data_IF_954039381452
#
_entry.id   IF_954039381452
#
_cell.length_a   1.000
_cell.length_b   1.000
_cell.length_c   1.000
_cell.angle_alpha   90.00
_cell.angle_beta   90.00
_cell.angle_gamma   90.00
#
_symmetry.space_group_name_H-M   'P 1'
#
loop_
_entity.id
_entity.type
_entity.pdbx_description
1 polymer ?
#
# COMPACT_ATOMS: atom_id res chain seq x y z
N UNK A 1 31.42 73.08 -10.24
CA UNK A 1 31.76 71.88 -10.94
C UNK A 1 30.79 70.71 -10.06
N UNK A 2 30.09 69.67 -11.45
CA UNK A 2 29.00 68.84 -10.76
C UNK A 2 29.71 67.30 -10.87
N UNK A 3 30.01 66.63 -10.30
CA UNK A 3 30.20 65.16 -9.90
C UNK A 3 29.22 64.14 -10.07
N UNK A 4 29.10 63.71 -10.88
CA UNK A 4 28.14 62.47 -11.01
C UNK A 4 28.43 61.37 -10.10
N UNK A 5 27.86 60.63 -9.43
CA UNK A 5 28.01 59.29 -8.93
C UNK A 5 27.23 57.80 -9.84
N UNK A 6 28.33 57.47 -10.42
CA UNK A 6 27.03 55.93 -11.45
C UNK A 6 27.08 55.28 -10.52
N UNK A 7 25.62 55.26 -10.01
CA UNK A 7 25.23 53.57 -9.34
C UNK A 7 25.21 52.46 -10.23
N UNK A 8 26.22 51.90 -10.17
CA UNK A 8 25.84 50.13 -10.35
C UNK A 8 24.73 49.28 -10.06
N UNK A 9 24.38 49.37 -11.28
CA UNK A 9 23.08 48.51 -10.73
C UNK A 9 23.30 46.84 -10.73
N UNK A 10 23.14 46.34 -9.14
CA UNK A 10 23.39 44.73 -9.22
C UNK A 10 22.27 44.00 -9.99
N UNK A 11 23.13 43.36 -10.82
CA UNK A 11 22.04 42.26 -11.03
C UNK A 11 21.68 40.86 -10.32
N UNK A 12 20.68 41.25 -9.86
CA UNK A 12 19.98 39.99 -9.37
C UNK A 12 20.41 38.85 -9.81
N UNK A 13 20.63 37.72 -9.43
CA UNK A 13 21.25 36.10 -10.12
C UNK A 13 19.37 36.07 -9.60
N UNK A 14 19.56 34.84 -10.96
CA UNK A 14 18.15 33.92 -10.46
C UNK A 14 18.27 33.05 -9.07
N UNK A 15 17.48 33.22 -8.00
CA UNK A 15 17.66 31.83 -7.15
C UNK A 15 17.64 30.62 -7.88
N UNK A 16 18.56 29.81 -7.75
CA UNK A 16 18.87 28.46 -8.13
C UNK A 16 17.77 27.76 -7.54
N UNK A 17 16.35 27.53 -8.20
CA UNK A 17 15.54 26.67 -7.66
C UNK A 17 16.01 25.25 -7.71
N UNK A 18 16.07 25.12 -6.13
CA UNK A 18 16.55 23.59 -5.84
C UNK A 18 15.52 22.63 -6.27
N UNK A 19 15.54 21.80 -6.97
CA UNK A 19 14.69 20.36 -7.19
C UNK A 19 13.88 20.38 -5.76
N UNK A 20 12.01 20.19 -6.07
CA UNK A 20 11.73 19.91 -4.57
C UNK A 20 12.18 19.13 -4.50
N UNK A 21 12.64 18.24 -3.66
CA UNK A 21 12.99 16.58 -3.33
C UNK A 21 11.31 15.91 -3.34
N UNK A 22 11.50 15.43 -4.24
CA UNK A 22 9.94 14.77 -3.95
C UNK A 22 10.14 13.81 -2.77
N UNK A 23 9.41 14.05 -1.87
CA UNK A 23 9.23 13.05 -0.58
C UNK A 23 8.62 11.68 -0.99
N UNK A 24 9.51 10.88 -1.54
CA UNK A 24 8.81 9.19 -2.13
C UNK A 24 8.04 8.78 -0.47
N UNK A 25 6.76 8.57 -1.07
CA UNK A 25 5.42 7.75 -0.48
C UNK A 25 6.40 6.03 0.12
N UNK A 26 6.58 5.71 1.53
CA UNK A 26 6.47 4.71 2.35
C UNK A 26 5.85 3.60 2.18
N UNK A 27 6.17 2.81 1.84
CA UNK A 27 5.04 1.29 2.08
C UNK A 27 6.12 0.57 2.75
N UNK A 28 5.53 0.01 4.16
CA UNK A 28 5.80 -1.19 4.69
C UNK A 28 4.93 -2.49 3.93
N UNK A 29 6.30 -3.53 3.53
CA UNK A 29 5.61 -5.01 2.88
C UNK A 29 5.95 -5.80 3.87
N UNK A 30 4.82 -6.97 4.32
CA UNK A 30 4.91 -7.45 5.17
C UNK A 30 4.61 -9.07 4.60
N UNK A 31 5.66 -9.76 4.50
CA UNK A 31 4.96 -11.39 3.75
C UNK A 31 6.42 -12.11 4.31
N UNK A 32 6.05 -13.19 4.59
CA UNK A 32 6.73 -14.35 5.01
C UNK A 32 7.65 -14.91 3.77
N UNK A 33 6.67 -14.96 2.72
CA UNK A 33 7.70 -15.36 1.64
C UNK A 33 8.52 -14.48 0.76
N UNK A 34 9.86 -15.02 1.20
CA UNK A 34 11.32 -13.97 0.32
C UNK A 34 10.80 -14.06 -0.86
N UNK A 35 10.08 -15.01 -2.09
CA UNK A 35 10.25 -14.40 -3.22
C UNK A 35 9.06 -14.04 -3.48
N UNK A 36 7.84 -13.76 -3.15
CA UNK A 36 6.95 -13.22 -2.89
C UNK A 36 6.76 -11.87 -2.50
N UNK A 37 7.77 -11.72 -1.18
CA UNK A 37 8.11 -10.36 -1.20
C UNK A 37 9.37 -9.38 -2.03
N UNK A 38 10.19 -10.04 -2.36
CA UNK A 38 11.15 -9.77 -3.56
C UNK A 38 10.34 -9.24 -4.83
N UNK A 39 9.52 -9.89 -5.30
CA UNK A 39 8.64 -9.42 -6.31
C UNK A 39 7.80 -8.11 -6.50
N UNK A 40 7.14 -8.22 -5.40
CA UNK A 40 6.06 -7.14 -5.35
C UNK A 40 7.28 -6.05 -4.91
N UNK A 41 8.68 -5.76 -3.99
CA UNK A 41 9.19 -5.13 -3.81
C UNK A 41 9.93 -4.50 -5.06
N UNK A 42 10.47 -4.88 -5.88
CA UNK A 42 10.49 -4.63 -7.52
C UNK A 42 9.51 -3.80 -8.24
N UNK A 43 8.73 -4.14 -8.08
CA UNK A 43 7.33 -3.44 -8.77
C UNK A 43 7.16 -2.21 -8.05
N UNK A 44 6.57 -2.17 -6.40
CA UNK A 44 6.61 -0.35 -5.96
C UNK A 44 8.29 0.20 -6.44
N UNK A 45 9.13 -0.74 -6.23
CA UNK A 45 9.99 0.50 -6.42
C UNK A 45 10.24 0.95 -7.85
N UNK A 46 10.01 0.37 -8.91
CA UNK A 46 9.74 0.64 -10.26
C UNK A 46 8.43 1.68 -10.39
N UNK A 47 7.37 1.85 -9.45
CA UNK A 47 6.73 2.58 -9.39
C UNK A 47 6.67 3.57 -8.82
N UNK A 48 7.86 4.22 -8.09
CA UNK A 48 8.45 5.16 -7.21
C UNK A 48 8.62 5.12 -5.76
N UNK A 49 8.08 4.49 -5.10
CA UNK A 49 7.78 4.01 -3.96
C UNK A 49 9.34 3.78 -3.07
N UNK A 50 9.65 3.97 -2.15
CA UNK A 50 9.88 3.81 -0.87
C UNK A 50 9.73 2.38 -0.40
N UNK A 51 10.38 1.25 -0.56
CA UNK A 51 9.72 0.03 0.04
C UNK A 51 10.54 -0.22 1.48
N UNK A 52 10.01 -0.52 2.45
CA UNK A 52 10.51 -1.46 3.79
C UNK A 52 9.66 -2.78 4.03
N UNK A 53 10.67 -3.50 3.49
CA UNK A 53 10.72 -4.98 3.76
C UNK A 53 10.63 -5.23 5.39
N UNK A 54 9.35 -6.49 5.75
CA UNK A 54 9.26 -7.23 6.91
C UNK A 54 8.68 -8.43 6.44
N UNK A 55 9.93 -9.75 7.31
CA UNK A 55 9.94 -10.92 7.59
C UNK A 55 8.29 -11.69 8.08
N UNK A 56 8.18 -10.77 8.78
CA UNK A 56 7.09 -10.84 10.06
C UNK A 56 6.38 -10.11 10.64
N UNK A 57 5.18 -9.92 11.35
CA UNK A 57 4.46 -9.35 12.05
C UNK A 57 5.31 -8.55 13.11
N UNK A 58 6.40 -9.13 13.89
CA UNK A 58 7.20 -8.65 15.04
C UNK A 58 7.98 -7.82 14.50
N UNK A 59 8.45 -7.79 13.22
CA UNK A 59 9.68 -6.78 12.51
C UNK A 59 8.81 -6.17 11.52
N UNK A 60 7.57 -5.94 11.18
CA UNK A 60 6.71 -5.00 11.09
C UNK A 60 6.23 -4.46 11.84
N UNK A 61 6.41 -4.65 13.00
CA UNK A 61 5.60 -3.87 14.54
C UNK A 61 6.58 -2.73 15.04
N UNK A 62 8.01 -3.20 14.73
CA UNK A 62 9.71 -2.68 15.55
C UNK A 62 9.90 -1.44 13.86
N UNK A 63 9.79 -1.38 13.08
CA UNK A 63 9.51 -1.14 11.61
C UNK A 63 8.38 0.38 11.65
N UNK A 64 7.57 -0.02 12.14
CA UNK A 64 6.53 0.84 11.31
C UNK A 64 6.40 2.19 13.13
N UNK A 65 7.62 1.74 14.27
CA UNK A 65 7.18 2.18 15.60
C UNK A 65 8.53 3.38 15.68
N UNK A 66 9.62 3.05 14.45
CA UNK A 66 10.87 3.14 14.40
C UNK A 66 11.01 4.61 12.96
N UNK A 67 10.06 4.11 11.82
CA UNK A 67 10.24 4.69 10.66
C UNK A 67 8.62 5.47 10.29
N UNK A 68 8.65 6.52 9.62
CA UNK A 68 7.69 6.85 8.96
C UNK A 68 7.12 6.06 7.90
N UNK A 69 5.89 5.22 7.88
CA UNK A 69 5.18 4.72 7.12
C UNK A 69 4.35 5.34 6.42
N UNK A 70 4.17 5.22 5.31
CA UNK A 70 2.68 6.27 4.39
C UNK A 70 1.60 4.76 4.58
N UNK A 71 1.42 3.45 4.19
CA UNK A 71 0.90 2.51 3.57
C UNK A 71 1.74 1.47 4.45
N UNK A 72 0.77 0.03 4.31
CA UNK A 72 0.97 -1.34 5.05
C UNK A 72 1.03 -2.24 3.74
N UNK A 73 1.12 -2.76 3.59
CA UNK A 73 1.21 -4.28 2.99
C UNK A 73 1.21 -5.35 3.65
N UNK A 74 -0.14 -6.22 4.19
CA UNK A 74 -0.16 -6.61 5.14
C UNK A 74 -0.25 -8.52 4.42
N UNK A 75 0.52 -9.59 4.38
CA UNK A 75 0.02 -10.89 4.32
C UNK A 75 -0.50 -11.20 5.23
N UNK A 76 -1.61 -12.01 5.29
CA UNK A 76 -1.88 -12.20 6.54
C UNK A 76 -1.84 -14.30 6.84
N UNK A 77 -1.40 -14.71 6.04
CA UNK A 77 -0.69 -15.90 5.66
C UNK A 77 0.60 -16.40 6.08
N UNK A 78 1.24 -15.60 7.21
CA UNK A 78 2.35 -16.10 8.20
C UNK A 78 1.90 -17.02 9.05
N UNK A 79 3.03 -17.77 9.21
CA UNK A 79 3.12 -19.20 10.05
C UNK A 79 2.94 -18.93 11.14
N UNK A 80 3.82 -17.57 11.58
CA UNK A 80 4.21 -17.53 13.68
C UNK A 80 3.77 -16.43 14.12
N UNK A 81 2.95 -15.64 13.43
CA UNK A 81 2.03 -14.47 13.94
C UNK A 81 0.72 -14.23 13.44
N UNK A 82 -0.61 -14.01 13.58
CA UNK A 82 -1.42 -14.14 12.89
C UNK A 82 -1.55 -12.72 12.57
N UNK A 83 -1.08 -12.35 11.16
CA UNK A 83 -1.75 -11.13 9.83
C UNK A 83 -2.68 -10.44 11.03
N UNK A 84 -3.77 -10.88 11.70
CA UNK A 84 -4.86 -10.04 11.75
C UNK A 84 -4.05 -9.37 13.35
N UNK A 85 -3.35 -10.22 14.02
CA UNK A 85 -3.26 -9.65 15.44
C UNK A 85 -1.94 -8.40 14.80
N UNK A 86 -1.29 -8.77 14.39
CA UNK A 86 -0.29 -7.74 13.49
C UNK A 86 -1.54 -6.18 13.11
N UNK A 87 -2.82 -6.44 11.91
CA UNK A 87 -2.93 -5.63 11.82
C UNK A 87 -4.09 -4.41 13.46
N UNK A 88 -4.26 -5.55 14.02
CA UNK A 88 -5.26 -4.72 15.09
C UNK A 88 -3.71 -3.72 16.34
N UNK A 89 -2.46 -4.40 16.54
CA UNK A 89 -1.56 -3.52 16.89
C UNK A 89 -1.43 -2.49 15.63
N UNK A 90 -1.04 -2.45 14.63
CA UNK A 90 -0.85 -1.35 13.81
C UNK A 90 -1.87 -0.47 13.63
N UNK A 91 -3.21 -0.86 13.85
CA UNK A 91 -4.61 -0.16 13.91
C UNK A 91 -4.69 0.78 14.65
N UNK A 92 -4.31 0.09 15.94
CA UNK A 92 -4.24 0.56 17.32
C UNK A 92 -3.22 1.74 17.66
N UNK A 93 -2.28 1.21 17.75
CA UNK A 93 -0.88 2.26 17.26
C UNK A 93 -0.71 3.25 16.75
N UNK A 94 -1.20 3.38 15.44
CA UNK A 94 -0.86 3.95 14.24
C UNK A 94 -2.22 4.42 13.27
N UNK A 95 -3.38 4.68 13.83
CA UNK A 95 -4.43 4.86 13.17
C UNK A 95 -4.90 5.49 11.96
N UNK A 96 -3.77 6.49 11.83
CA UNK A 96 -3.94 6.98 10.26
C UNK A 96 -3.15 6.54 9.17
N UNK A 97 -2.06 5.11 9.49
CA UNK A 97 -1.80 4.71 8.54
C UNK A 97 -2.71 3.46 7.98
N UNK A 98 -2.49 3.84 6.53
CA UNK A 98 -3.71 2.45 6.35
C UNK A 98 -2.88 1.27 5.73
N UNK A 99 -3.92 0.22 5.64
CA UNK A 99 -3.66 -1.30 5.87
C UNK A 99 -4.04 -1.68 4.61
N UNK A 100 -3.49 -2.45 3.50
CA UNK A 100 -3.94 -3.16 2.43
C UNK A 100 -3.80 -4.67 2.99
N UNK A 101 -4.55 -5.53 3.12
CA UNK A 101 -4.42 -7.04 3.55
C UNK A 101 -4.41 -7.72 2.18
N UNK A 102 -3.26 -8.59 2.23
CA UNK A 102 -3.35 -9.43 1.14
C UNK A 102 -3.88 -10.96 1.95
N UNK A 103 -4.48 -11.92 1.15
CA UNK A 103 -4.47 -13.05 1.32
C UNK A 103 -4.93 -14.17 0.66
N UNK A 104 -4.29 -15.39 0.40
CA UNK A 104 -4.87 -16.61 -0.08
C UNK A 104 -5.59 -17.30 0.61
N UNK A 105 -6.74 -17.06 1.77
CA UNK A 105 -7.18 -17.69 2.18
C UNK A 105 -8.73 -16.63 1.65
N UNK A 106 -9.60 -17.70 1.24
CA UNK A 106 -11.34 -17.24 0.82
C UNK A 106 -11.74 -16.65 2.34
N UNK A 107 -13.21 -16.10 2.14
CA UNK A 107 -13.39 -15.47 3.00
C UNK A 107 -13.29 -14.71 4.22
N UNK A 108 -12.34 -13.75 3.82
CA UNK A 108 -12.04 -13.16 5.14
C UNK A 108 -12.49 -11.85 4.78
N UNK A 109 -13.31 -11.07 4.14
CA UNK A 109 -14.14 -10.26 3.64
C UNK A 109 -15.02 -9.64 4.76
N UNK A 110 -15.61 -10.29 5.60
CA UNK A 110 -16.34 -9.72 6.41
C UNK A 110 -15.56 -9.34 7.74
N UNK A 111 -14.61 -9.90 7.95
CA UNK A 111 -13.77 -9.93 9.10
C UNK A 111 -12.71 -8.40 8.53
N UNK A 112 -12.27 -8.63 7.22
CA UNK A 112 -11.54 -6.87 7.09
C UNK A 112 -12.53 -5.87 7.28
N UNK A 113 -13.89 -6.11 6.46
CA UNK A 113 -14.21 -4.84 6.52
C UNK A 113 -15.00 -4.32 8.32
N UNK A 114 -15.15 -5.32 8.99
CA UNK A 114 -15.32 -5.12 10.50
C UNK A 114 -14.15 -4.77 11.45
N UNK A 115 -12.85 -4.87 10.57
CA UNK A 115 -11.71 -4.40 11.45
C UNK A 115 -11.37 -3.28 10.49
N UNK A 116 -12.28 -2.57 9.59
CA UNK A 116 -11.36 -0.98 9.24
C UNK A 116 -10.31 -0.81 8.56
N UNK A 117 -9.92 -2.49 8.04
CA UNK A 117 -8.88 -2.29 6.48
C UNK A 117 -9.56 -1.49 5.82
N UNK A 118 -8.59 -0.70 4.95
CA UNK A 118 -8.43 0.33 3.87
C UNK A 118 -8.98 -0.90 2.78
N UNK A 119 -8.07 -1.58 2.14
CA UNK A 119 -8.21 -2.73 1.22
C UNK A 119 -8.34 -4.42 1.75
N UNK A 120 -8.85 -5.36 0.68
CA UNK A 120 -8.44 -6.77 0.53
C UNK A 120 -8.27 -6.94 -0.83
N UNK A 121 -7.09 -7.85 -0.65
CA UNK A 121 -6.76 -8.03 -2.05
C UNK A 121 -6.77 -9.97 -1.67
N UNK A 122 -7.44 -10.68 -2.51
CA UNK A 122 -6.83 -12.29 -2.58
C UNK A 122 -5.74 -12.41 -3.90
N UNK A 123 -5.05 -13.44 -3.02
CA UNK A 123 -4.03 -14.16 -3.97
C UNK A 123 -4.47 -14.69 -5.05
N UNK A 124 -4.32 -15.06 -6.79
CA UNK A 124 -2.87 -14.40 -7.12
C UNK A 124 -3.29 -12.77 -7.50
N UNK A 125 -2.42 -11.91 -6.76
CA UNK A 125 -2.78 -10.77 -7.26
C UNK A 125 -2.74 -10.04 -8.63
N UNK A 126 -3.58 -8.69 -9.13
CA UNK A 126 -3.40 -7.95 -10.37
C UNK A 126 -2.58 -6.83 -9.79
N UNK A 127 -1.40 -6.80 -10.28
CA UNK A 127 -0.63 -5.68 -9.99
C UNK A 127 -0.85 -4.23 -10.50
N UNK A 128 -2.05 -4.46 -11.26
CA UNK A 128 -2.60 -3.03 -11.84
C UNK A 128 -3.49 -3.01 -10.81
N UNK A 129 -4.68 -3.50 -10.43
CA UNK A 129 -5.51 -3.27 -8.57
C UNK A 129 -4.42 -2.98 -7.66
N UNK A 130 -3.41 -3.82 -7.37
CA UNK A 130 -2.66 -3.15 -6.09
C UNK A 130 -1.89 -1.82 -6.30
N UNK A 131 -1.33 -1.54 -7.62
CA UNK A 131 -0.92 -0.39 -7.71
C UNK A 131 -2.30 1.26 -7.45
N UNK A 132 -3.03 0.44 -7.94
CA UNK A 132 -4.43 1.82 -8.14
C UNK A 132 -5.29 1.32 -6.89
N UNK A 133 -4.89 0.54 -5.99
CA UNK A 133 -5.59 0.38 -4.61
C UNK A 133 -4.58 1.52 -3.77
N UNK A 134 -3.49 1.25 -3.34
CA UNK A 134 -2.35 1.51 -3.22
C UNK A 134 -2.31 3.38 -3.34
N UNK A 135 -1.92 3.58 -4.81
CA UNK A 135 -2.42 5.12 -4.99
C UNK A 135 -3.85 5.89 -4.30
N UNK A 136 -4.77 4.85 -4.76
CA UNK A 136 -6.19 5.46 -3.65
C UNK A 136 -6.51 5.54 -2.03
N UNK A 137 -5.99 4.81 -1.49
CA UNK A 137 -5.62 4.95 -0.12
C UNK A 137 -4.26 6.19 0.32
N UNK A 138 -3.24 6.09 -0.36
CA UNK A 138 -2.42 7.49 -0.17
C UNK A 138 -2.70 8.64 -0.44
N UNK A 139 -3.61 8.94 -1.34
CA UNK A 139 -4.86 9.83 -1.92
C UNK A 139 -5.95 9.92 -0.86
N UNK A 140 -6.55 9.52 0.36
CA UNK A 140 -7.51 9.27 0.69
C UNK A 140 -7.56 10.24 1.96
N UNK A 141 -8.38 11.28 2.59
CA UNK A 141 -8.91 12.23 3.27
C UNK A 141 -9.20 11.21 4.77
N UNK A 142 -8.41 11.75 5.91
CA UNK A 142 -8.04 11.60 7.21
C UNK A 142 -9.39 11.34 7.61
N UNK A 143 -10.45 11.84 7.20
CA UNK A 143 -11.38 12.12 8.04
C UNK A 143 -12.52 10.37 7.52
N UNK A 144 -12.29 10.09 5.99
CA UNK A 144 -12.74 8.77 5.39
C UNK A 144 -12.13 7.43 6.47
N UNK A 145 -10.50 7.60 6.79
CA UNK A 145 -10.29 6.31 7.43
C UNK A 145 -10.51 6.09 8.77
N UNK A 146 -10.70 7.55 9.57
CA UNK A 146 -11.32 7.52 11.10
C UNK A 146 -12.35 6.75 10.94
N UNK A 147 -13.36 7.46 9.57
CA UNK A 147 -14.93 7.08 9.70
C UNK A 147 -15.01 5.18 9.52
N UNK A 148 -13.66 4.66 9.47
CA UNK A 148 -13.80 3.42 8.65
C UNK A 148 -13.62 2.47 10.11
N UNK A 149 -12.66 3.11 10.56
CA UNK A 149 -12.11 2.80 12.04
C UNK A 149 -13.33 2.68 12.85
N UNK A 150 -14.04 3.74 12.89
CA UNK A 150 -14.84 4.06 13.66
C UNK A 150 -16.53 2.94 13.35
N UNK A 151 -16.31 2.24 12.43
CA UNK A 151 -17.32 1.16 11.79
C UNK A 151 -18.64 2.00 11.35
N UNK A 152 -17.98 3.35 10.55
CA UNK A 152 -19.52 4.13 10.21
C UNK A 152 -18.82 3.78 8.54
N UNK A 153 -19.94 4.13 8.05
CA UNK A 153 -20.14 3.63 6.25
C UNK A 153 -19.05 4.68 5.50
N UNK A 154 -17.90 3.46 5.13
CA UNK A 154 -16.60 4.36 4.27
C UNK A 154 -16.10 3.28 3.14
N UNK A 155 -15.34 4.18 2.18
CA UNK A 155 -15.23 3.24 0.63
C UNK A 155 -14.37 2.31 1.30
N UNK A 156 -14.79 0.84 1.05
CA UNK A 156 -13.59 -0.45 0.89
C UNK A 156 -13.51 -0.79 -0.41
N UNK A 157 -12.53 -1.39 -0.54
CA UNK A 157 -11.83 -2.18 -1.36
C UNK A 157 -11.91 -3.49 -1.60
N UNK A 158 -12.63 -4.60 -2.03
CA UNK A 158 -12.28 -5.83 -2.53
C UNK A 158 -12.02 -6.19 -3.76
N UNK A 159 -10.72 -7.11 -4.25
CA UNK A 159 -10.56 -7.76 -5.33
C UNK A 159 -10.46 -9.17 -4.90
N UNK A 160 -11.00 -9.77 -5.98
CA UNK A 160 -11.04 -11.41 -5.94
C UNK A 160 -9.84 -11.32 -6.31
N UNK A 161 -8.80 -12.40 -6.26
CA UNK A 161 -7.40 -13.25 -6.53
C UNK A 161 -8.32 -13.70 -8.17
N UNK A 162 -7.46 -13.93 -9.32
CA UNK A 162 -7.71 -14.29 -10.49
C UNK A 162 -7.79 -15.72 -10.78
N UNK A 163 -8.62 -16.02 -10.93
CA UNK A 163 -8.97 -17.37 -10.92
C UNK A 163 -8.98 -17.63 -12.51
N UNK A 164 -7.62 -18.60 -12.93
CA UNK A 164 -7.54 -19.07 -14.28
C UNK A 164 -8.68 -19.95 -14.58
N UNK A 165 -9.32 -18.95 -15.24
CA UNK A 165 -10.65 -19.76 -16.26
C UNK A 165 -10.53 -20.49 -17.39
N UNK A 166 -9.20 -21.39 -17.84
CA UNK A 166 -8.77 -21.51 -19.09
C UNK A 166 -8.89 -23.04 -18.44
N UNK A 167 -9.65 -23.41 -17.98
CA UNK A 167 -10.29 -25.15 -17.81
C UNK A 167 -11.53 -25.62 -17.55
N UNK A 168 -12.65 -24.79 -18.18
CA UNK A 168 -13.94 -25.25 -18.68
C UNK A 168 -14.81 -25.38 -19.67
N UNK A 169 -13.42 -25.18 -21.09
CA UNK A 169 -14.26 -25.29 -22.26
C UNK A 169 -13.99 -26.81 -22.92
N UNK A 170 -13.46 -28.16 -22.61
CA UNK A 170 -13.56 -29.13 -22.72
C UNK A 170 -14.42 -30.56 -22.33
N UNK A 171 -16.07 -30.35 -22.52
CA UNK A 171 -16.32 -31.21 -22.54
C UNK A 171 -17.68 -31.15 -23.25
N UNK A 172 -17.94 -31.37 -25.03
CA UNK A 172 -18.64 -31.59 -25.08
C UNK A 172 -19.32 -33.27 -25.12
N UNK A 173 -20.57 -33.09 -24.36
CA UNK A 173 -21.42 -34.78 -24.56
C UNK A 173 -21.55 -35.40 -26.23
N UNK A 174 -20.65 -36.48 -26.50
CA UNK A 174 -21.34 -37.32 -27.44
C UNK A 174 -22.56 -37.90 -27.05
N UNK A 175 -23.45 -37.66 -28.33
CA UNK A 175 -24.59 -38.23 -28.69
C UNK A 175 -24.83 -39.70 -28.91
N UNK A 176 -25.31 -40.72 -28.05
CA UNK A 176 -24.90 -42.31 -28.59
C UNK A 176 -26.61 -41.96 -29.54
N UNK A 177 -26.30 -43.17 -30.40
CA UNK A 177 -26.92 -43.80 -31.19
C UNK A 177 -28.84 -43.95 -31.34
#
# INVERSE_FOLDING_TARGET
>A
MKTAAKAKSRRSEPAEQTPARTVRQRILLVDDDAGVRGSLHDVLVEEGYEVIPANDGQQALELIATSSIDLVLLDLNMPRKNGWDTFERISADHPLVPVIVITARPHQLFTAVSAGVGALLEKPLDISVLLQTIARLLAEPVEIRLARLAGRDAPFRYAAGKTDQASKSRGSPATPP
#
